data_IF_325444673716
#
_entry.id   IF_325444673716
#
_cell.length_a   1.000
_cell.length_b   1.000
_cell.length_c   1.000
_cell.angle_alpha   90.00
_cell.angle_beta   90.00
_cell.angle_gamma   90.00
#
_symmetry.space_group_name_H-M   'P 1'
#
loop_
_entity.id
_entity.type
_entity.pdbx_description
1 polymer ?
#
# COMPACT_ATOMS: atom_id res chain seq x y z
N UNK A 1 11.47 14.14 2.54
CA UNK A 1 11.24 12.79 3.26
C UNK A 1 10.24 12.28 2.45
N UNK A 2 9.91 10.87 2.43
CA UNK A 2 9.06 9.55 1.68
C UNK A 2 8.01 10.03 2.51
N UNK A 3 6.52 9.93 2.21
CA UNK A 3 4.98 9.66 2.22
C UNK A 3 5.28 8.68 3.62
N UNK A 4 6.30 7.70 3.33
CA UNK A 4 6.66 6.00 4.36
C UNK A 4 6.88 6.58 5.58
N UNK A 5 8.14 7.28 5.66
CA UNK A 5 8.74 8.46 6.68
C UNK A 5 7.48 8.56 7.47
N UNK A 6 6.55 9.51 6.72
CA UNK A 6 5.83 10.51 7.79
C UNK A 6 4.39 9.57 8.43
N UNK A 7 4.65 8.52 7.58
CA UNK A 7 3.01 7.53 8.09
C UNK A 7 3.71 7.08 9.29
N UNK A 8 5.17 6.43 9.33
CA UNK A 8 5.86 5.66 10.54
C UNK A 8 5.98 6.85 11.58
N UNK A 9 6.22 8.39 11.62
CA UNK A 9 6.33 9.18 12.17
C UNK A 9 4.94 9.58 13.07
N UNK A 10 3.79 9.43 12.40
CA UNK A 10 2.36 9.92 12.51
C UNK A 10 1.58 8.39 13.50
N UNK A 11 2.12 7.44 13.02
CA UNK A 11 1.60 6.31 13.09
C UNK A 11 1.91 5.17 14.84
N UNK A 12 3.36 5.37 14.27
CA UNK A 12 3.79 4.41 15.06
C UNK A 12 3.73 3.18 14.53
N UNK A 13 3.24 2.99 13.72
CA UNK A 13 3.19 1.34 12.74
C UNK A 13 3.17 1.56 11.77
N UNK A 14 3.69 0.34 11.03
CA UNK A 14 3.78 0.17 9.39
C UNK A 14 4.07 -1.27 9.15
N UNK A 15 3.09 -1.44 8.29
CA UNK A 15 3.37 -3.18 7.70
C UNK A 15 3.32 -2.79 6.39
N UNK A 16 4.47 -3.25 5.78
CA UNK A 16 4.63 -3.03 4.16
C UNK A 16 4.71 -4.31 3.78
N UNK A 17 3.45 -4.63 3.01
CA UNK A 17 3.52 -6.11 2.27
C UNK A 17 3.56 -6.08 0.74
N UNK A 18 4.20 -6.76 0.70
CA UNK A 18 4.91 -6.49 -1.45
C UNK A 18 4.67 -8.25 -1.69
N UNK A 19 4.30 -8.34 -2.99
CA UNK A 19 3.95 -9.39 -3.98
C UNK A 19 4.99 -10.17 -4.41
N UNK A 20 6.01 -10.38 -4.05
CA UNK A 20 7.33 -11.16 -4.04
C UNK A 20 8.71 -10.14 -4.87
N UNK A 21 7.90 -8.79 -4.66
CA UNK A 21 9.00 -7.70 -5.18
C UNK A 21 10.19 -7.30 -4.23
N UNK A 22 11.17 -7.21 -3.94
CA UNK A 22 12.07 -7.09 -2.49
C UNK A 22 12.27 -5.60 -3.04
N UNK A 23 12.29 -4.77 -4.04
CA UNK A 23 13.52 -3.27 -4.13
C UNK A 23 12.17 -2.61 -3.21
N UNK A 24 10.99 -2.74 -2.92
CA UNK A 24 10.24 -2.12 -2.02
C UNK A 24 10.47 -1.86 -0.32
N UNK A 25 10.88 -3.14 0.17
CA UNK A 25 11.36 -3.50 0.63
C UNK A 25 12.63 -3.60 1.26
N UNK A 26 13.63 -3.44 0.51
CA UNK A 26 14.61 -2.87 0.41
C UNK A 26 15.17 -1.62 0.28
N UNK A 27 14.64 -0.52 -0.29
CA UNK A 27 14.11 0.99 -0.25
C UNK A 27 13.84 1.39 0.88
N UNK A 28 12.78 0.86 1.99
CA UNK A 28 11.96 1.17 3.13
C UNK A 28 13.33 0.84 4.07
N UNK A 29 14.06 -0.27 4.11
CA UNK A 29 15.47 -0.73 4.49
C UNK A 29 16.52 -0.04 4.77
N UNK A 30 16.64 0.73 3.44
CA UNK A 30 17.64 1.68 3.49
C UNK A 30 17.29 3.22 4.00
N UNK A 31 16.07 3.55 3.81
CA UNK A 31 15.63 4.78 4.49
C UNK A 31 15.26 4.91 5.62
N UNK A 32 14.91 3.76 6.37
CA UNK A 32 13.97 4.16 7.54
C UNK A 32 15.14 3.31 8.59
N UNK A 33 16.56 2.44 8.14
CA UNK A 33 16.70 1.58 9.05
C UNK A 33 17.64 2.68 10.22
N UNK A 34 17.35 1.96 11.25
CA UNK A 34 18.19 2.50 12.49
C UNK A 34 19.18 1.89 13.29
N UNK A 35 20.00 2.51 13.81
CA UNK A 35 21.32 1.09 14.47
C UNK A 35 21.07 0.46 15.36
N UNK A 36 20.58 -0.58 15.97
CA UNK A 36 20.50 -1.12 17.08
C UNK A 36 21.84 -1.38 18.08
N UNK A 37 21.50 -0.19 19.31
CA UNK A 37 22.75 -0.64 19.72
C UNK A 37 22.31 -1.30 21.25
N UNK A 38 23.06 -2.81 21.65
CA UNK A 38 22.53 -3.46 22.32
C UNK A 38 23.80 -3.22 23.42
N UNK A 39 24.67 -2.31 23.25
CA UNK A 39 25.92 -2.45 24.53
C UNK A 39 26.72 -3.68 23.96
N UNK A 40 26.43 -4.44 22.98
CA UNK A 40 27.72 -5.34 22.62
C UNK A 40 28.88 -4.50 21.92
N UNK A 41 30.32 -5.11 22.39
CA UNK A 41 31.13 -4.44 21.63
C UNK A 41 31.13 -5.30 19.39
N UNK A 42 31.30 -3.81 18.94
CA UNK A 42 31.14 -4.28 17.50
C UNK A 42 30.49 -2.96 16.59
N UNK A 43 29.91 -3.34 15.64
CA UNK A 43 29.07 -2.08 14.64
C UNK A 43 27.89 -2.83 15.50
N UNK A 44 27.32 -1.39 15.68
CA UNK A 44 25.30 -1.67 15.90
C UNK A 44 24.82 -2.44 14.46
N UNK A 45 23.88 -3.36 14.73
CA UNK A 45 22.79 -4.28 13.31
C UNK A 45 22.12 -3.02 13.53
N UNK A 46 22.05 -2.99 11.86
CA UNK A 46 20.72 -2.34 11.65
C UNK A 46 19.32 -2.99 11.59
N UNK A 47 18.51 -2.27 12.09
CA UNK A 47 16.93 -2.56 12.24
C UNK A 47 15.96 -1.56 11.47
N UNK A 48 14.65 -2.38 11.34
CA UNK A 48 13.57 -1.29 11.12
C UNK A 48 13.53 -1.19 12.42
N UNK A 49 12.66 0.48 11.90
CA UNK A 49 12.29 0.80 13.32
C UNK A 49 11.00 0.51 14.12
N UNK A 50 11.49 0.73 15.32
CA UNK A 50 9.85 -0.08 16.16
C UNK A 50 8.78 0.18 15.45
N UNK A 51 7.55 -0.58 15.52
CA UNK A 51 6.54 -0.57 14.85
C UNK A 51 6.42 -1.14 13.11
N UNK A 52 7.81 -1.05 12.61
CA UNK A 52 7.83 -1.16 11.12
C UNK A 52 8.08 -2.50 11.09
N UNK A 53 7.38 -3.29 9.92
CA UNK A 53 7.04 -4.41 9.46
C UNK A 53 7.26 -4.81 7.91
N UNK A 54 8.10 -5.79 7.42
CA UNK A 54 7.92 -6.08 6.17
C UNK A 54 7.89 -7.35 5.72
N UNK A 55 6.87 -7.81 5.35
CA UNK A 55 6.39 -9.64 4.70
C UNK A 55 6.50 -9.40 3.22
N UNK A 56 7.23 -9.76 2.94
CA UNK A 56 7.33 -10.62 1.26
C UNK A 56 6.44 -11.84 1.12
N UNK A 57 5.93 -12.19 -0.04
CA UNK A 57 5.14 -13.34 -0.37
C UNK A 57 5.99 -14.31 -1.34
N UNK A 58 6.27 -15.33 -0.74
CA UNK A 58 7.15 -16.32 -1.29
C UNK A 58 6.92 -16.64 -2.80
N UNK A 59 7.05 -16.11 -3.79
CA UNK A 59 6.11 -16.42 -5.55
C UNK A 59 7.22 -17.52 -5.69
N UNK A 60 6.61 -18.72 -5.91
CA UNK A 60 7.06 -19.87 -6.93
C UNK A 60 6.50 -21.34 -6.43
N UNK A 61 6.13 -22.33 -7.48
CA UNK A 61 5.55 -23.34 -7.20
C UNK A 61 6.54 -23.78 -5.93
N UNK A 62 6.28 -24.75 -5.09
CA UNK A 62 6.63 -25.56 -4.16
C UNK A 62 6.01 -26.77 -4.35
N UNK A 63 5.41 -26.94 -5.60
CA UNK A 63 4.64 -28.58 -5.99
C UNK A 63 6.05 -29.28 -6.15
N UNK A 64 7.37 -28.84 -6.77
CA UNK A 64 8.49 -29.86 -7.10
C UNK A 64 9.32 -29.95 -6.18
N UNK A 65 9.62 -28.97 -4.98
CA UNK A 65 10.46 -28.54 -3.75
C UNK A 65 10.54 -29.93 -2.93
N UNK A 66 11.53 -30.86 -3.18
CA UNK A 66 11.89 -31.57 -1.65
C UNK A 66 12.37 -30.80 -0.28
N UNK A 67 11.62 -30.83 0.81
CA UNK A 67 12.06 -30.46 1.87
C UNK A 67 10.84 -29.57 2.43
N UNK A 68 10.76 -28.81 3.46
CA UNK A 68 9.71 -28.04 4.61
C UNK A 68 9.66 -26.98 3.55
N UNK A 69 8.04 -26.83 3.49
CA UNK A 69 7.50 -25.64 2.57
C UNK A 69 7.83 -24.45 3.71
N UNK A 70 8.17 -23.53 2.67
CA UNK A 70 8.70 -22.48 2.80
C UNK A 70 7.22 -21.38 3.25
N UNK A 71 7.46 -20.32 4.73
CA UNK A 71 6.45 -19.58 4.88
C UNK A 71 5.85 -19.23 3.78
N UNK A 72 4.36 -18.52 3.35
CA UNK A 72 4.10 -18.10 2.60
C UNK A 72 4.29 -17.01 2.33
N UNK A 73 4.13 -16.06 3.69
CA UNK A 73 5.66 -14.68 3.75
C UNK A 73 6.54 -14.80 4.91
N UNK A 74 7.30 -13.97 4.28
CA UNK A 74 8.87 -14.17 5.45
C UNK A 74 9.55 -12.39 5.82
N UNK A 75 9.98 -12.53 6.82
CA UNK A 75 10.57 -10.98 7.07
C UNK A 75 11.32 -11.13 6.74
N UNK A 76 12.24 -10.19 5.41
CA UNK A 76 13.40 -10.35 5.21
C UNK A 76 14.52 -9.36 5.53
N UNK A 77 14.26 -8.59 6.44
CA UNK A 77 15.09 -7.06 7.08
C UNK A 77 14.77 -7.85 8.93
N UNK A 78 15.51 -7.66 9.71
CA UNK A 78 15.72 -7.73 10.81
C UNK A 78 14.45 -6.44 11.37
N UNK A 79 13.94 -7.04 12.26
CA UNK A 79 12.84 -6.16 12.89
C UNK A 79 13.09 -5.92 14.08
N UNK A 80 12.94 -4.32 14.61
CA UNK A 80 13.52 -3.98 16.63
C UNK A 80 12.62 -5.18 17.14
N UNK A 81 13.48 -5.63 18.29
CA UNK A 81 13.03 -6.23 19.32
C UNK A 81 11.55 -6.42 19.94
N UNK A 82 11.22 -4.89 19.77
CA UNK A 82 10.24 -4.17 20.92
C UNK A 82 8.94 -4.01 19.48
N UNK A 83 9.54 -4.55 18.36
CA UNK A 83 7.78 -4.52 17.13
C UNK A 83 7.05 -5.66 17.62
N UNK A 84 5.94 -5.16 18.05
CA UNK A 84 4.44 -6.18 18.46
C UNK A 84 4.38 -7.18 17.75
N UNK A 85 4.00 -8.31 18.24
CA UNK A 85 4.05 -9.56 17.69
C UNK A 85 3.94 -9.58 16.45
N UNK A 86 4.13 -10.82 15.42
CA UNK A 86 4.28 -10.89 13.88
C UNK A 86 1.95 -11.16 13.48
N UNK A 87 1.76 -10.42 12.16
CA UNK A 87 0.60 -10.57 11.99
C UNK A 87 0.28 -11.67 11.47
N UNK A 88 -0.96 -11.94 12.37
CA UNK A 88 -1.49 -13.33 11.81
C UNK A 88 -1.69 -13.59 10.14
N UNK A 89 -1.08 -14.51 10.14
CA UNK A 89 -0.93 -14.94 8.44
C UNK A 89 -2.62 -14.43 7.62
N UNK A 90 -3.49 -14.82 8.62
CA UNK A 90 -5.10 -15.03 7.81
C UNK A 90 -5.14 -13.24 7.81
N UNK A 91 -5.00 -12.31 8.77
CA UNK A 91 -4.98 -10.80 8.65
C UNK A 91 -3.82 -10.78 7.09
N UNK A 92 -3.05 -11.41 6.44
CA UNK A 92 -2.09 -10.59 5.26
C UNK A 92 -2.68 -11.46 4.32
N UNK A 93 -3.31 -10.51 3.43
CA UNK A 93 -4.48 -10.80 2.13
C UNK A 93 -4.04 -9.26 1.21
N UNK A 94 -4.10 -9.42 0.35
CA UNK A 94 -4.00 -8.35 -0.85
C UNK A 94 -5.66 -8.20 -1.85
N UNK A 95 -6.36 -9.07 -0.83
CA UNK A 95 -7.69 -8.95 -1.76
C UNK A 95 -8.47 -7.22 -1.87
N UNK A 96 -7.90 -6.38 -1.09
CA UNK A 96 -8.45 -5.37 -1.17
C UNK A 96 -7.49 -4.43 -2.42
N UNK A 97 -6.41 -4.79 -2.26
CA UNK A 97 -5.78 -3.95 -3.49
C UNK A 97 -5.88 -4.36 -4.82
N UNK A 98 -5.67 -5.66 -5.07
CA UNK A 98 -6.32 -6.62 -6.04
C UNK A 98 -7.72 -6.19 -6.57
N UNK A 99 -8.78 -6.03 -5.38
CA UNK A 99 -9.71 -5.42 -5.60
C UNK A 99 -9.49 -3.93 -6.42
N UNK A 100 -8.91 -3.24 -5.50
CA UNK A 100 -8.94 -1.76 -5.59
C UNK A 100 -8.02 -1.61 -7.39
N UNK A 101 -7.46 -2.72 -7.93
CA UNK A 101 -6.39 -2.54 -9.09
C UNK A 101 -7.55 -2.73 -9.93
N UNK A 102 -8.35 -3.61 -10.13
CA UNK A 102 -9.51 -4.06 -10.88
C UNK A 102 -9.94 -3.19 -11.54
N UNK A 103 -10.57 -2.30 -10.56
CA UNK A 103 -11.77 -1.43 -10.74
C UNK A 103 -11.02 -0.08 -11.79
N UNK A 104 -9.68 0.48 -11.95
CA UNK A 104 -9.28 1.20 -12.90
C UNK A 104 -9.11 0.47 -14.14
N UNK A 105 -8.67 -0.60 -14.33
CA UNK A 105 -8.78 -1.27 -15.65
C UNK A 105 -10.46 -1.83 -16.26
N UNK A 106 -11.27 -1.55 -15.24
CA UNK A 106 -12.89 -1.94 -15.72
C UNK A 106 -13.24 -0.68 -16.22
N UNK A 107 -12.76 0.58 -15.59
CA UNK A 107 -13.53 2.16 -15.73
C UNK A 107 -12.95 2.43 -17.10
N UNK A 108 -11.50 2.79 -16.63
CA UNK A 108 -10.76 3.16 -17.95
C UNK A 108 -10.42 2.69 -18.88
N UNK A 109 -10.68 2.68 -19.78
CA UNK A 109 -9.91 1.65 -20.84
C UNK A 109 -8.28 1.89 -21.63
N UNK A 110 -8.03 2.87 -21.19
CA UNK A 110 -6.19 3.31 -21.01
C UNK A 110 -5.54 2.46 -20.21
N UNK A 111 -6.34 1.46 -19.14
CA UNK A 111 -5.50 0.52 -18.28
C UNK A 111 -6.17 -0.72 -18.47
N UNK A 112 -6.79 -1.41 -19.37
CA UNK A 112 -7.23 -2.75 -19.58
C UNK A 112 -5.64 -2.97 -20.69
N UNK A 113 -6.01 -4.49 -19.85
CA UNK A 113 -5.03 -5.40 -20.59
C UNK A 113 -5.22 -5.14 -22.09
N UNK A 114 -4.22 -5.34 -22.98
CA UNK A 114 -3.84 -5.70 -24.58
C UNK A 114 -5.37 -4.68 -25.05
N UNK A 115 -5.31 -3.38 -25.03
CA UNK A 115 -5.99 -2.24 -25.65
C UNK A 115 -5.44 -1.30 -26.54
N UNK A 116 -5.78 -1.09 -27.56
CA UNK A 116 -5.71 -0.06 -28.50
C UNK A 116 -5.58 1.51 -27.64
N UNK A 117 -5.98 1.76 -26.43
CA UNK A 117 -6.83 3.15 -25.85
C UNK A 117 -5.50 3.35 -25.39
N UNK A 118 -4.28 2.84 -25.23
CA UNK A 118 -3.07 3.38 -24.63
C UNK A 118 -2.93 4.94 -24.09
N UNK A 119 -2.79 5.28 -23.06
CA UNK A 119 -2.33 6.92 -22.68
C UNK A 119 -1.32 6.96 -23.66
N UNK A 120 -1.05 8.57 -24.82
CA UNK A 120 0.01 8.93 -25.72
C UNK A 120 0.76 9.93 -24.62
N UNK A 121 -0.41 10.73 -23.83
CA UNK A 121 0.28 11.54 -22.43
C UNK A 121 0.06 10.96 -21.26
N UNK A 122 1.45 11.17 -20.60
CA UNK A 122 1.97 10.94 -19.43
C UNK A 122 0.39 11.54 -18.85
N UNK A 123 0.48 13.44 -18.22
CA UNK A 123 -0.28 13.96 -17.58
C UNK A 123 -1.98 13.75 -18.35
N UNK A 124 -2.33 13.66 -19.37
CA UNK A 124 -3.66 13.28 -19.47
C UNK A 124 -3.78 11.72 -19.33
N UNK A 125 -2.95 11.26 -18.52
CA UNK A 125 -3.16 9.58 -17.79
C UNK A 125 -3.23 10.05 -16.18
N UNK A 126 -2.33 10.79 -16.28
CA UNK A 126 -2.45 11.84 -14.54
C UNK A 126 -4.51 12.31 -14.57
N UNK A 127 -4.27 13.24 -15.51
CA UNK A 127 -5.70 13.97 -15.18
C UNK A 127 -7.16 13.09 -14.71
N UNK A 128 -7.23 12.07 -15.80
CA UNK A 128 -8.13 10.95 -15.78
C UNK A 128 -7.82 9.92 -14.56
N UNK A 129 -6.63 9.83 -14.03
CA UNK A 129 -6.30 8.82 -12.50
C UNK A 129 -6.99 9.91 -11.20
N UNK A 130 -7.00 11.12 -11.30
CA UNK A 130 -7.36 12.09 -10.43
C UNK A 130 -8.44 12.13 -10.29
N UNK A 131 -9.49 12.35 -12.11
CA UNK A 131 -10.87 12.45 -11.69
C UNK A 131 -11.23 10.90 -10.89
N UNK A 132 -11.03 9.98 -11.47
CA UNK A 132 -11.29 8.58 -10.95
C UNK A 132 -11.20 8.65 -9.37
N UNK A 133 -10.03 9.13 -8.67
CA UNK A 133 -9.85 8.76 -7.48
C UNK A 133 -10.67 9.71 -7.12
N UNK A 134 -10.71 10.83 -6.99
CA UNK A 134 -12.17 11.86 -6.66
C UNK A 134 -13.54 11.44 -6.76
N UNK A 135 -13.87 10.40 -7.70
CA UNK A 135 -15.14 10.24 -8.02
C UNK A 135 -15.11 9.21 -6.98
N UNK A 136 -14.25 8.22 -7.15
CA UNK A 136 -14.14 6.83 -6.49
C UNK A 136 -14.47 7.14 -4.52
N UNK A 137 -13.32 8.49 -4.03
CA UNK A 137 -13.37 8.39 -2.71
C UNK A 137 -14.21 9.53 -2.26
N UNK A 138 -15.14 10.48 -2.93
CA UNK A 138 -15.77 11.31 -2.67
C UNK A 138 -16.95 11.08 -2.94
N UNK A 139 -17.66 10.44 -4.01
CA UNK A 139 -18.45 10.48 -4.38
C UNK A 139 -19.18 9.30 -4.56
N UNK A 140 -18.60 8.19 -4.71
CA UNK A 140 -19.10 6.97 -4.98
C UNK A 140 -18.63 6.25 -3.69
N UNK A 141 -20.56 5.52 -3.41
CA UNK A 141 -20.78 4.47 -2.58
C UNK A 141 -20.19 3.43 -2.66
N UNK A 142 -19.45 2.84 -1.76
CA UNK A 142 -18.71 1.40 -1.53
C UNK A 142 -19.92 0.25 -1.51
N UNK A 143 -19.42 -0.57 -2.38
CA UNK A 143 -21.12 -1.48 -2.50
C UNK A 143 -20.67 -2.36 -0.84
N UNK A 144 -19.43 -3.01 -0.33
CA UNK A 144 -19.10 -3.77 0.74
C UNK A 144 -19.80 -2.28 1.84
N UNK A 145 -19.33 -1.23 2.25
CA UNK A 145 -19.53 -0.52 3.54
C UNK A 145 -20.13 0.15 3.37
N UNK A 146 -20.75 0.21 2.02
CA UNK A 146 -22.47 1.19 1.94
C UNK A 146 -22.16 2.47 1.98
N UNK A 147 -21.25 2.75 2.21
CA UNK A 147 -20.79 4.47 2.44
C UNK A 147 -19.88 4.81 1.35
N UNK A 148 -19.33 6.43 1.07
CA UNK A 148 -18.30 6.77 0.27
C UNK A 148 -17.18 6.51 1.26
N UNK A 149 -15.91 6.53 0.50
CA UNK A 149 -14.94 6.11 0.96
C UNK A 149 -14.73 7.31 2.46
N UNK A 150 -13.92 8.76 1.56
CA UNK A 150 -14.11 9.55 2.54
C UNK A 150 -15.25 9.81 3.60
N UNK A 151 -16.72 9.72 3.53
CA UNK A 151 -17.01 9.60 4.66
C UNK A 151 -17.10 7.97 5.62
N UNK A 152 -16.71 6.73 5.02
CA UNK A 152 -16.46 6.15 6.22
C UNK A 152 -14.66 6.05 6.82
N UNK A 153 -14.19 7.15 6.57
CA UNK A 153 -13.10 7.40 6.97
C UNK A 153 -13.10 8.86 7.86
N UNK A 154 -14.49 9.45 7.81
CA UNK A 154 -14.96 10.73 8.86
C UNK A 154 -13.88 11.59 8.07
N UNK A 155 -13.32 12.06 6.92
CA UNK A 155 -13.43 12.97 6.25
C UNK A 155 -14.34 14.26 5.91
N UNK A 156 -15.16 13.70 5.73
CA UNK A 156 -16.87 14.36 4.79
C UNK A 156 -17.55 13.72 6.37
N UNK A 157 -18.71 14.52 6.09
CA UNK A 157 -19.83 14.22 6.88
C UNK A 157 -20.70 13.08 5.77
N UNK A 158 -20.80 14.02 4.31
CA UNK A 158 -21.73 13.50 3.41
C UNK A 158 -20.83 13.34 2.24
N UNK A 159 -21.32 12.36 1.15
CA UNK A 159 -20.38 12.14 -0.56
C UNK A 159 -21.84 13.14 -1.04
N UNK A 160 -20.16 13.96 -2.09
CA UNK A 160 -20.73 15.10 -2.72
C UNK A 160 -21.41 13.87 -3.79
N UNK A 161 -22.71 14.79 -4.35
CA UNK A 161 -23.23 14.22 -5.92
C UNK A 161 -22.25 14.96 -6.78
N UNK A 162 -22.56 14.16 -7.74
CA UNK A 162 -21.73 14.74 -8.99
C UNK A 162 -21.33 16.17 -9.74
N UNK A 163 -22.75 16.91 -9.73
CA UNK A 163 -22.70 18.11 -10.00
C UNK A 163 -21.91 19.35 -8.85
N UNK A 164 -22.18 18.62 -7.91
CA UNK A 164 -21.63 19.49 -6.59
C UNK A 164 -19.89 19.79 -6.80
N UNK A 165 -18.93 18.64 -7.54
CA UNK A 165 -18.26 18.76 -8.02
C UNK A 165 -17.13 19.58 -9.08
N UNK A 166 -18.39 19.71 -9.63
CA UNK A 166 -18.40 21.05 -11.18
C UNK A 166 -18.24 22.38 -10.47
N UNK A 167 -18.73 22.75 -8.99
CA UNK A 167 -19.41 24.08 -8.44
C UNK A 167 -17.80 24.35 -7.68
N UNK A 168 -17.40 23.25 -7.40
CA UNK A 168 -16.04 23.31 -6.60
C UNK A 168 -15.23 24.73 -7.10
N UNK A 169 -15.37 25.77 -6.80
CA UNK A 169 -14.38 26.51 -7.26
C UNK A 169 -12.68 27.04 -6.42
N UNK A 170 -11.68 27.14 -7.53
CA UNK A 170 -10.53 26.96 -6.74
C UNK A 170 -10.84 28.14 -5.78
N UNK A 171 -10.78 28.17 -4.61
CA UNK A 171 -10.17 29.09 -3.14
C UNK A 171 -8.86 30.03 -3.93
N UNK A 172 -9.08 31.09 -4.38
CA UNK A 172 -8.31 32.41 -4.72
C UNK A 172 -7.11 32.29 -4.08
#
# INVERSE_FOLDING_TARGET
MSLLCQVIEQTGDLTLLTDGERRYGSLLFELCSEALRTGKRGRPKKTLPKGVKVRLKNKGSQRHKRGPKRPKYQAPYPEHPDTPQPIATTEIHANHLEAFHTSPRRRCATYRRQTNMYAKNTGRLQERLDVYWIVHNFVRVHFTTRQVPAVALGILDHGFALHELFLIQKAA
#
